data_IF_154421530695
#
_entry.id   IF_154421530695
#
_cell.length_a   1.000
_cell.length_b   1.000
_cell.length_c   1.000
_cell.angle_alpha   90.00
_cell.angle_beta   90.00
_cell.angle_gamma   90.00
#
_symmetry.space_group_name_H-M   'P 1'
#
loop_
_entity.id
_entity.type
_entity.pdbx_description
1 polymer ?
#
# COMPACT_ATOMS: atom_id res chain seq x y z
N UNK A 1 4.32 -32.00 0.61
CA UNK A 1 3.37 -31.42 -0.05
C UNK A 1 4.21 -30.69 -0.70
N UNK A 2 4.11 -30.67 -2.01
CA UNK A 2 4.95 -29.57 -3.13
C UNK A 2 4.42 -28.30 -2.89
N UNK A 3 4.74 -27.37 -2.09
CA UNK A 3 4.33 -26.03 -1.62
C UNK A 3 4.26 -25.14 -3.34
N UNK A 4 5.22 -25.43 -3.91
CA UNK A 4 5.78 -24.40 -5.31
C UNK A 4 4.99 -24.24 -5.84
N UNK A 5 4.38 -25.98 -6.35
CA UNK A 5 3.37 -27.04 -7.54
C UNK A 5 1.77 -26.01 -6.96
N UNK A 6 1.81 -26.53 -5.44
CA UNK A 6 0.18 -26.09 -4.83
C UNK A 6 0.09 -24.50 -5.38
N UNK A 7 0.90 -23.82 -4.37
CA UNK A 7 0.79 -22.61 -4.63
C UNK A 7 0.53 -21.72 -6.07
N UNK A 8 1.34 -21.95 -7.43
CA UNK A 8 0.95 -21.75 -8.68
C UNK A 8 -0.26 -22.42 -8.93
N UNK A 9 -0.80 -23.27 -8.61
CA UNK A 9 -2.19 -23.81 -8.50
C UNK A 9 -2.96 -22.98 -8.09
N UNK A 10 -2.97 -22.42 -7.17
CA UNK A 10 -3.98 -21.90 -5.87
C UNK A 10 -4.24 -20.28 -6.35
N UNK A 11 -2.86 -20.01 -6.99
CA UNK A 11 -2.37 -18.18 -7.59
C UNK A 11 -3.31 -18.69 -8.97
N UNK A 12 -3.77 -19.54 -9.54
CA UNK A 12 -4.31 -19.48 -10.94
C UNK A 12 -6.10 -19.79 -10.44
N UNK A 13 -6.25 -20.59 -9.36
CA UNK A 13 -7.90 -20.66 -9.33
C UNK A 13 -8.34 -19.66 -8.03
N UNK A 14 -7.66 -18.51 -6.68
CA UNK A 14 -7.55 -17.14 -6.91
C UNK A 14 -8.11 -15.89 -7.42
N UNK A 15 -7.13 -16.09 -8.70
CA UNK A 15 -7.00 -14.66 -9.53
C UNK A 15 -6.91 -13.21 -8.96
N UNK A 16 -5.89 -13.78 -8.19
CA UNK A 16 -6.40 -12.48 -7.19
C UNK A 16 -5.71 -12.67 -5.52
N UNK A 17 -5.18 -12.39 -4.40
CA UNK A 17 -5.50 -12.62 -2.97
C UNK A 17 -6.47 -11.21 -2.23
N UNK A 18 -6.92 -10.31 -3.14
CA UNK A 18 -6.92 -9.13 -2.59
C UNK A 18 -8.62 -8.78 -3.52
N UNK A 19 -9.37 -8.47 -2.88
CA UNK A 19 -10.53 -7.72 -3.48
C UNK A 19 -10.97 -6.37 -2.59
N UNK A 20 -11.80 -5.60 -3.51
CA UNK A 20 -12.66 -4.27 -3.02
C UNK A 20 -14.07 -4.46 -2.94
N UNK A 21 -14.26 -4.43 -1.88
CA UNK A 21 -15.98 -4.53 -1.42
C UNK A 21 -16.15 -3.31 -0.96
N UNK A 22 -17.76 -2.72 -1.18
CA UNK A 22 -18.22 -1.63 -0.97
C UNK A 22 -18.88 -1.59 1.07
N UNK A 23 -18.30 -0.55 1.39
CA UNK A 23 -19.02 -0.66 3.12
C UNK A 23 -19.85 -0.13 3.32
N UNK A 24 -20.51 0.68 2.08
CA UNK A 24 -22.04 1.13 2.02
C UNK A 24 -23.03 0.28 0.98
N UNK A 25 -24.28 -0.25 1.58
CA UNK A 25 -25.50 -0.87 0.87
C UNK A 25 -25.64 0.40 0.07
N UNK A 26 -26.31 0.09 -1.09
CA UNK A 26 -27.52 0.81 -2.07
C UNK A 26 -28.06 0.20 -2.65
N UNK A 27 -29.50 0.38 -2.03
CA UNK A 27 -30.59 -0.29 -2.50
C UNK A 27 -31.79 0.42 -2.74
N UNK A 28 -31.50 1.79 -2.76
CA UNK A 28 -32.39 2.49 -3.48
C UNK A 28 -31.79 4.19 -4.12
N UNK A 29 -32.47 4.85 -4.24
CA UNK A 29 -32.05 6.09 -5.01
C UNK A 29 -31.44 7.48 -3.76
N UNK A 30 -32.58 6.98 -2.57
CA UNK A 30 -31.80 7.74 -1.66
C UNK A 30 -30.56 7.61 -0.84
N UNK A 31 -30.32 6.02 -1.13
CA UNK A 31 -28.88 5.37 -0.56
C UNK A 31 -27.76 6.02 -1.20
N UNK A 32 -28.49 5.79 -2.96
CA UNK A 32 -27.52 6.41 -3.95
C UNK A 32 -27.55 7.86 -4.14
N UNK A 33 -28.27 8.88 -3.45
CA UNK A 33 -27.74 10.04 -3.74
C UNK A 33 -26.95 10.47 -1.98
N UNK A 34 -27.45 9.94 -1.64
CA UNK A 34 -26.06 9.82 -0.04
C UNK A 34 -24.91 9.67 -0.36
N UNK A 35 -24.74 8.41 -0.63
CA UNK A 35 -23.63 7.69 -1.33
C UNK A 35 -22.52 8.55 -2.21
N UNK A 36 -23.35 9.08 -3.31
CA UNK A 36 -22.72 9.77 -4.52
C UNK A 36 -23.59 11.38 -4.79
N UNK A 37 -23.92 11.49 -6.09
CA UNK A 37 -24.61 12.79 -6.14
C UNK A 37 -26.30 12.48 -6.15
N UNK A 38 -26.42 13.90 -4.96
CA UNK A 38 -25.95 15.21 -4.89
C UNK A 38 -25.10 14.94 -3.26
N UNK A 39 -25.38 14.22 -2.38
CA UNK A 39 -24.96 14.07 -1.32
C UNK A 39 -23.24 14.21 -1.26
N UNK A 40 -22.56 13.64 -1.68
CA UNK A 40 -21.11 13.80 -1.82
C UNK A 40 -20.45 14.74 -1.72
N UNK A 41 -21.47 15.92 -1.99
CA UNK A 41 -20.86 17.36 -2.35
C UNK A 41 -20.40 18.20 -1.28
N UNK A 42 -21.33 17.58 0.11
CA UNK A 42 -20.78 18.35 1.34
C UNK A 42 -19.50 17.46 1.68
N UNK A 43 -19.48 16.19 2.50
CA UNK A 43 -18.04 15.72 2.88
C UNK A 43 -16.97 16.38 1.31
N UNK A 44 -17.21 16.74 0.40
CA UNK A 44 -16.15 17.28 -0.26
C UNK A 44 -15.58 18.61 0.21
N UNK A 45 -16.79 19.40 0.24
CA UNK A 45 -16.73 20.70 0.66
C UNK A 45 -16.04 20.94 1.97
N UNK A 46 -16.05 19.58 2.68
CA UNK A 46 -15.62 19.77 4.47
C UNK A 46 -14.14 19.37 4.34
N UNK A 47 -13.76 18.60 3.35
CA UNK A 47 -12.57 18.03 3.13
C UNK A 47 -11.74 19.25 2.42
N UNK A 48 -12.51 20.06 1.69
CA UNK A 48 -11.80 21.63 1.05
C UNK A 48 -11.32 22.43 1.92
N UNK A 49 -11.91 22.78 2.78
CA UNK A 49 -12.31 23.84 4.12
C UNK A 49 -10.43 23.23 5.26
N UNK A 50 -11.04 21.36 5.74
CA UNK A 50 -10.04 20.82 6.68
C UNK A 50 -9.61 19.52 5.93
N UNK A 51 -8.37 19.67 5.35
CA UNK A 51 -7.72 18.84 4.59
C UNK A 51 -7.81 17.09 5.42
N UNK A 52 -7.56 17.71 6.73
CA UNK A 52 -8.10 16.55 7.87
C UNK A 52 -8.69 15.32 8.03
N UNK A 53 -9.87 16.15 7.48
CA UNK A 53 -11.03 15.59 7.42
C UNK A 53 -11.39 14.55 6.08
N UNK A 54 -10.21 14.58 5.41
CA UNK A 54 -9.71 12.90 4.60
C UNK A 54 -9.76 12.15 5.26
N UNK A 55 -9.55 12.47 6.19
CA UNK A 55 -9.07 11.03 7.06
C UNK A 55 -10.06 10.34 8.13
N UNK A 56 -10.93 11.48 8.90
CA UNK A 56 -12.16 10.85 8.96
C UNK A 56 -13.38 10.57 8.23
N UNK A 57 -13.44 11.16 6.86
CA UNK A 57 -14.74 10.94 5.83
C UNK A 57 -14.27 10.43 4.53
N UNK A 58 -13.43 9.40 4.55
CA UNK A 58 -12.88 8.67 3.59
C UNK A 58 -12.18 7.59 4.07
N UNK A 59 -11.65 6.43 3.25
CA UNK A 59 -10.93 5.32 3.55
C UNK A 59 -9.66 5.57 3.77
N UNK A 60 -8.96 6.58 3.23
CA UNK A 60 -7.93 7.55 3.58
C UNK A 60 -7.26 6.89 4.53
N UNK A 61 -7.84 6.94 5.76
CA UNK A 61 -7.51 6.90 7.15
C UNK A 61 -6.91 5.01 7.70
N UNK A 62 -7.63 4.49 6.63
CA UNK A 62 -7.43 2.91 6.84
C UNK A 62 -6.49 2.24 5.40
N UNK A 63 -5.89 3.03 4.40
CA UNK A 63 -5.61 2.23 3.40
C UNK A 63 -3.87 3.28 3.50
N UNK A 64 -3.01 1.83 3.33
CA UNK A 64 -1.54 2.08 2.82
C UNK A 64 -1.41 1.30 1.29
N UNK A 65 -0.37 2.30 1.14
CA UNK A 65 -0.05 1.68 -0.61
C UNK A 65 1.02 0.69 -0.04
N UNK A 66 1.79 -0.54 -0.75
CA UNK A 66 2.56 -1.19 -0.72
C UNK A 66 3.60 -0.92 -2.13
N UNK A 67 4.53 -0.30 -2.33
CA UNK A 67 4.73 0.04 -3.21
C UNK A 67 6.15 -0.50 -3.36
N UNK A 68 6.39 -1.48 -4.95
CA UNK A 68 7.60 -1.86 -4.88
C UNK A 68 8.16 -1.44 -6.75
N UNK A 69 9.43 -1.68 -6.84
CA UNK A 69 9.66 -1.84 -8.08
C UNK A 69 10.08 -3.20 -8.54
N UNK A 70 9.95 -4.18 -7.71
CA UNK A 70 10.71 -5.79 -7.88
C UNK A 70 11.86 -5.70 -8.20
N UNK A 71 12.68 -5.30 -7.26
CA UNK A 71 14.22 -5.30 -7.35
C UNK A 71 15.20 -5.79 -6.57
N UNK A 72 14.21 -6.22 -5.18
CA UNK A 72 14.57 -7.35 -4.16
C UNK A 72 14.11 -8.03 -3.64
N UNK A 73 13.26 -8.82 -4.52
CA UNK A 73 12.43 -9.93 -4.15
C UNK A 73 12.91 -11.00 -3.35
N UNK A 74 12.62 -11.23 -2.33
CA UNK A 74 13.23 -12.52 -1.29
C UNK A 74 13.25 -14.29 -2.22
N UNK A 75 14.76 -14.63 -2.70
CA UNK A 75 15.33 -15.80 -2.84
C UNK A 75 14.93 -15.35 -4.10
N UNK A 76 14.62 -14.08 -5.03
CA UNK A 76 14.79 -14.20 -6.52
C UNK A 76 15.58 -13.26 -7.17
N UNK A 77 15.41 -12.15 -6.12
CA UNK A 77 16.23 -10.73 -6.84
C UNK A 77 15.63 -10.05 -7.56
N UNK A 78 16.23 -9.39 -9.09
CA UNK A 78 15.62 -8.52 -9.15
C UNK A 78 14.31 -9.10 -10.65
N UNK A 79 13.66 -9.09 -10.54
CA UNK A 79 12.19 -9.85 -11.07
C UNK A 79 11.39 -8.85 -11.87
N UNK A 80 11.51 -7.87 -11.54
CA UNK A 80 10.61 -6.25 -11.95
C UNK A 80 9.21 -6.38 -11.70
N UNK A 81 9.14 -5.66 -11.75
CA UNK A 81 7.47 -5.02 -10.79
C UNK A 81 5.88 -5.68 -11.31
N UNK A 82 5.81 -6.74 -12.16
CA UNK A 82 4.73 -7.50 -12.55
C UNK A 82 4.94 -8.46 -11.77
N UNK A 83 6.09 -9.49 -12.02
CA UNK A 83 6.50 -10.76 -11.17
C UNK A 83 6.61 -10.41 -9.91
N UNK A 84 6.27 -8.95 -9.09
CA UNK A 84 6.63 -8.91 -7.49
C UNK A 84 5.13 -9.09 -7.51
N UNK A 85 4.31 -8.46 -7.61
CA UNK A 85 2.80 -8.43 -7.57
C UNK A 85 2.14 -9.70 -6.67
N UNK A 86 2.60 -10.58 -6.95
CA UNK A 86 1.96 -12.49 -5.79
C UNK A 86 2.34 -12.00 -4.78
N UNK A 87 3.62 -11.52 -4.34
CA UNK A 87 4.71 -10.58 -3.18
C UNK A 87 3.67 -9.63 -2.55
N UNK A 88 3.57 -8.68 -2.98
CA UNK A 88 2.82 -7.52 -2.78
C UNK A 88 1.06 -7.79 -2.46
N UNK A 89 0.52 -8.44 -2.95
CA UNK A 89 -0.72 -9.02 -2.56
C UNK A 89 -0.88 -10.02 -1.85
N UNK A 90 0.59 -11.09 -1.37
CA UNK A 90 0.80 -11.15 -0.13
C UNK A 90 0.71 -10.52 0.91
N UNK A 91 1.79 -9.20 0.75
CA UNK A 91 2.03 -8.37 2.22
C UNK A 91 0.66 -7.50 2.56
N UNK A 92 -0.64 -7.14 1.24
CA UNK A 92 -1.85 -7.00 1.68
C UNK A 92 -3.07 -7.97 2.18
N UNK A 93 -2.73 -9.08 2.32
CA UNK A 93 -3.51 -10.54 2.61
C UNK A 93 -2.62 -10.28 4.25
N UNK A 94 -1.56 -10.00 4.46
CA UNK A 94 -0.98 -10.05 6.03
C UNK A 94 -1.05 -8.29 7.03
N UNK A 95 -1.84 -7.36 6.14
CA UNK A 95 -1.77 -5.64 6.69
C UNK A 95 -3.23 -6.30 6.70
N UNK A 96 -4.15 -6.92 6.15
CA UNK A 96 -5.61 -6.97 6.54
C UNK A 96 -6.06 -8.19 7.97
N UNK A 97 -4.91 -9.34 7.67
CA UNK A 97 -5.29 -10.31 8.82
C UNK A 97 -4.75 -10.11 9.91
N UNK A 98 -3.79 -9.15 10.07
CA UNK A 98 -2.81 -8.83 11.36
C UNK A 98 -3.24 -7.08 11.59
N UNK A 99 -3.73 -6.39 11.03
CA UNK A 99 -3.97 -5.16 11.04
C UNK A 99 -5.31 -4.56 10.76
N UNK A 100 -6.14 -5.41 10.34
CA UNK A 100 -7.63 -5.17 9.50
C UNK A 100 -7.00 -3.53 9.02
N UNK A 101 -6.06 -3.26 8.30
CA UNK A 101 -5.44 -2.22 7.42
C UNK A 101 -5.82 -3.08 6.05
N UNK A 102 -6.54 -2.12 5.34
CA UNK A 102 -6.77 -2.23 3.41
C UNK A 102 -5.23 -2.00 2.99
N UNK A 103 -4.47 -2.84 2.27
CA UNK A 103 -3.23 -2.50 1.59
C UNK A 103 -3.48 -2.60 -0.16
N UNK A 104 -3.09 -1.43 -0.86
CA UNK A 104 -3.06 -1.48 -2.56
C UNK A 104 -1.44 -1.64 -2.87
N UNK A 105 -1.11 -2.66 -3.89
CA UNK A 105 -0.22 -3.33 -4.26
C UNK A 105 0.10 -1.89 -5.13
N UNK A 106 1.20 -0.93 -5.29
CA UNK A 106 1.08 -0.34 -6.33
C UNK A 106 2.90 -0.86 -7.02
N UNK A 107 2.65 -1.20 -8.51
CA UNK A 107 3.99 -1.95 -8.57
C UNK A 107 4.55 -0.48 -9.78
N UNK A 108 5.93 -0.12 -9.71
CA UNK A 108 6.28 1.06 -10.43
C UNK A 108 7.11 0.78 -11.46
N UNK A 109 7.23 0.59 -12.51
CA UNK A 109 7.85 0.43 -13.86
C UNK A 109 9.17 1.48 -13.82
N UNK A 110 9.60 1.69 -13.02
CA UNK A 110 11.12 2.35 -13.04
C UNK A 110 12.02 2.05 -12.06
N UNK A 111 13.13 1.94 -12.14
CA UNK A 111 14.06 1.81 -11.19
C UNK A 111 15.15 3.24 -10.82
N UNK A 112 14.29 4.09 -11.65
CA UNK A 112 14.93 5.44 -11.14
C UNK A 112 14.28 6.11 -9.52
N UNK A 113 15.40 6.59 -8.79
CA UNK A 113 14.61 6.92 -7.11
C UNK A 113 14.42 8.19 -7.76
N UNK A 114 14.14 9.16 -7.99
CA UNK A 114 13.27 10.12 -8.55
C UNK A 114 11.80 9.89 -9.29
N UNK A 115 11.69 8.86 -10.03
CA UNK A 115 10.24 8.27 -10.57
C UNK A 115 9.60 7.68 -8.97
N UNK A 116 10.14 6.80 -8.26
CA UNK A 116 9.78 6.18 -7.30
C UNK A 116 8.92 7.59 -6.17
N UNK A 117 10.27 8.42 -6.16
CA UNK A 117 9.95 9.20 -4.96
C UNK A 117 8.45 9.96 -5.89
N UNK A 118 8.52 10.91 -6.73
CA UNK A 118 7.64 11.22 -7.69
C UNK A 118 6.06 10.68 -7.61
N UNK A 119 6.48 9.49 -7.94
CA UNK A 119 5.38 8.29 -7.58
C UNK A 119 4.61 8.75 -6.38
N UNK A 120 5.04 8.26 -5.59
CA UNK A 120 4.63 8.27 -4.02
C UNK A 120 3.81 9.20 -3.45
N UNK A 121 5.03 10.51 -3.85
CA UNK A 121 4.70 11.93 -3.33
C UNK A 121 2.84 12.15 -4.37
N UNK A 122 2.75 11.97 -4.99
CA UNK A 122 1.65 12.28 -6.57
C UNK A 122 0.47 11.73 -5.96
N UNK A 123 0.92 10.27 -5.07
CA UNK A 123 -0.79 9.65 -4.64
C UNK A 123 -0.50 9.39 -3.45
N UNK A 124 0.38 10.05 -2.57
CA UNK A 124 0.31 10.64 -1.06
C UNK A 124 -1.33 11.09 -0.62
N UNK A 125 -2.06 11.60 -0.97
CA UNK A 125 -3.52 11.97 -1.06
C UNK A 125 -4.24 11.00 -0.90
N UNK A 126 -3.97 10.02 -1.34
CA UNK A 126 -4.99 8.77 -1.56
C UNK A 126 -4.65 7.61 -0.32
N UNK A 127 -3.69 7.96 0.84
CA UNK A 127 -3.58 7.19 1.31
C UNK A 127 -2.95 7.50 3.03
N UNK A 128 -3.33 6.70 3.57
CA UNK A 128 -2.69 6.81 4.70
C UNK A 128 -1.43 6.56 5.21
N UNK A 129 -0.67 5.74 4.69
CA UNK A 129 0.93 5.51 4.87
C UNK A 129 1.31 4.81 3.51
N UNK A 130 2.70 4.56 3.73
CA UNK A 130 3.12 4.25 2.62
C UNK A 130 4.11 3.22 3.04
N UNK A 131 3.66 1.48 2.80
CA UNK A 131 4.78 0.55 2.30
C UNK A 131 6.21 0.18 1.45
N UNK A 132 6.97 0.90 1.78
CA UNK A 132 8.04 0.09 1.01
C UNK A 132 8.50 -1.11 0.88
N UNK A 133 8.47 -2.15 -0.46
CA UNK A 133 8.82 -3.37 -0.50
C UNK A 133 9.51 -3.47 -1.64
N UNK A 134 10.18 -4.59 -1.18
CA UNK A 134 11.49 -5.48 -2.76
C UNK A 134 11.80 -4.54 -3.14
N UNK A 135 12.34 -3.39 -2.81
CA UNK A 135 13.63 -2.19 -3.04
C UNK A 135 14.56 -2.55 -3.25
N UNK A 136 15.51 -2.45 -3.85
CA UNK A 136 16.75 -3.06 -4.16
C UNK A 136 17.53 -1.72 -2.84
N UNK A 137 18.34 -1.97 -2.12
CA UNK A 137 19.72 -1.62 -1.80
C UNK A 137 20.73 -0.88 -2.94
N UNK A 138 21.12 0.09 -2.77
CA UNK A 138 20.90 1.55 -1.45
C UNK A 138 19.97 2.21 -1.40
N UNK A 139 19.36 2.11 -2.83
CA UNK A 139 18.18 2.80 -3.64
C UNK A 139 17.22 3.19 -2.43
N UNK A 140 17.00 1.89 -1.44
CA UNK A 140 15.62 2.07 -0.88
C UNK A 140 15.83 2.50 0.46
N UNK A 141 16.94 2.70 0.87
CA UNK A 141 17.67 3.81 1.94
C UNK A 141 16.96 5.54 1.61
N UNK A 142 17.66 5.82 0.20
CA UNK A 142 17.81 6.77 -0.13
C UNK A 142 15.48 7.65 -0.73
N UNK A 143 15.36 6.62 -1.31
CA UNK A 143 14.05 6.59 -1.35
C UNK A 143 13.35 7.07 -0.05
N UNK A 144 13.30 6.03 1.16
CA UNK A 144 12.88 6.28 2.00
C UNK A 144 12.85 7.38 2.65
N UNK A 145 14.92 8.02 2.58
CA UNK A 145 14.69 9.31 3.79
C UNK A 145 13.55 10.22 2.88
N UNK A 146 13.95 10.64 1.16
CA UNK A 146 13.83 11.42 0.81
C UNK A 146 12.39 11.80 0.89
N UNK A 147 11.24 10.66 0.75
CA UNK A 147 9.90 10.96 1.20
C UNK A 147 9.57 11.05 2.75
N UNK A 148 10.21 10.81 3.37
CA UNK A 148 10.25 11.48 4.98
C UNK A 148 10.78 12.21 5.72
N UNK A 149 11.63 13.25 4.41
CA UNK A 149 12.26 14.74 4.43
C UNK A 149 11.26 15.65 3.43
N UNK A 150 10.46 14.88 2.80
CA UNK A 150 9.51 15.50 1.88
C UNK A 150 8.85 16.52 2.41
N UNK A 151 8.53 17.57 2.61
CA UNK A 151 7.32 18.56 3.56
C UNK A 151 6.18 18.25 2.90
N UNK A 152 5.92 17.94 1.56
CA UNK A 152 4.53 17.48 0.76
C UNK A 152 4.35 16.33 1.04
N UNK A 153 4.43 15.10 1.81
CA UNK A 153 4.34 13.64 1.94
C UNK A 153 4.55 13.52 3.67
N UNK A 154 3.17 14.41 3.72
CA UNK A 154 2.75 14.21 5.36
C UNK A 154 2.31 13.02 5.96
N UNK A 155 2.10 11.95 5.24
CA UNK A 155 1.88 10.67 5.96
C UNK A 155 2.76 9.41 6.31
N UNK A 156 2.83 8.38 7.14
CA UNK A 156 3.71 7.88 7.75
C UNK A 156 4.59 7.30 6.30
N UNK A 157 6.21 6.99 6.22
CA UNK A 157 6.81 5.91 5.15
C UNK A 157 7.46 4.90 5.90
N UNK A 158 7.32 4.05 5.33
CA UNK A 158 7.98 2.64 6.15
C UNK A 158 8.27 1.84 5.22
N UNK A 159 10.19 1.39 5.71
CA UNK A 159 10.22 0.10 4.40
C UNK A 159 10.69 -1.14 5.52
N UNK A 160 9.59 -2.01 5.01
CA UNK A 160 9.72 -3.29 5.92
C UNK A 160 11.04 -3.85 6.06
N UNK A 161 11.49 -4.65 4.98
CA UNK A 161 12.54 -4.80 4.69
C UNK A 161 13.68 -4.79 5.35
N UNK A 162 14.12 -3.13 5.56
CA UNK A 162 14.85 -2.72 6.88
C UNK A 162 14.69 -2.42 7.88
N UNK A 163 13.82 -2.13 7.93
CA UNK A 163 12.92 -1.28 9.26
C UNK A 163 12.51 -2.31 10.30
N UNK A 164 11.70 -3.31 9.72
CA UNK A 164 10.74 -4.13 10.50
C UNK A 164 11.74 -5.26 10.29
N UNK A 165 12.51 -5.65 9.55
CA UNK A 165 13.17 -6.70 9.66
C UNK A 165 14.05 -6.50 10.62
N UNK A 166 14.64 -5.11 10.79
CA UNK A 166 15.54 -4.54 11.88
C UNK A 166 15.17 -4.69 13.47
N UNK A 167 14.05 -4.63 13.43
CA UNK A 167 13.08 -4.13 14.92
C UNK A 167 13.07 -5.88 15.37
N UNK A 168 12.43 -6.92 14.64
CA UNK A 168 12.39 -8.29 14.95
C UNK A 168 13.98 -8.60 15.30
N UNK A 169 14.84 -8.78 14.11
CA UNK A 169 16.19 -9.23 14.18
C UNK A 169 16.62 -8.41 16.04
N UNK A 170 16.76 -7.17 16.24
CA UNK A 170 17.29 -6.85 17.40
C UNK A 170 16.25 -7.30 18.94
N UNK A 171 14.89 -7.44 17.99
CA UNK A 171 14.13 -7.53 19.64
C UNK A 171 14.80 -9.33 20.10
N UNK A 172 15.07 -10.22 19.19
CA UNK A 172 15.31 -11.60 19.16
C UNK A 172 16.28 -11.32 19.87
N UNK A 173 17.31 -10.78 19.49
CA UNK A 173 18.86 -11.01 20.44
C UNK A 173 18.84 -10.16 21.06
N UNK A 174 17.92 -9.65 22.04
CA UNK A 174 18.25 -9.00 23.33
C UNK A 174 17.59 -9.69 24.27
N UNK A 175 16.66 -10.74 23.63
CA UNK A 175 16.29 -12.05 24.62
C UNK A 175 16.81 -13.26 24.59
#
# INVERSE_FOLDING_TARGET
MDYAKESLKKHAEWRGKVEMVSRVEVKDKTDLSLAYTPGVAEPCLEIQRDYNKSFELTRRWNTVAVVTDGTAVLGLGDIGPEAGMPVMEGKAVLFKTFGDVDAIPLCVRSKNVDDIVNTVKLLAGSFGGVNLEDISAPRCFEIERRLKEDPEVDIPIFHDDQHGTAVVTIAACIN
#
